data_IF_172660868166
#
_entry.id   IF_172660868166
#
_cell.length_a   1.000
_cell.length_b   1.000
_cell.length_c   1.000
_cell.angle_alpha   90.00
_cell.angle_beta   90.00
_cell.angle_gamma   90.00
#
_symmetry.space_group_name_H-M   'P 1'
#
loop_
_entity.id
_entity.type
_entity.pdbx_description
1 polymer ?
#
# COMPACT_ATOMS: atom_id res chain seq x y z
N UNK A 1 -11.98 -3.04 16.54
CA UNK A 1 -11.22 -3.64 17.71
C UNK A 1 -10.01 -2.84 18.07
N UNK A 2 -9.52 -4.00 17.30
CA UNK A 2 -7.34 -3.51 17.71
C UNK A 2 -7.09 -1.93 17.73
N UNK A 3 -7.31 -1.37 16.66
CA UNK A 3 -6.63 -0.10 16.41
C UNK A 3 -7.37 1.06 17.55
N UNK A 4 -8.72 1.14 17.60
CA UNK A 4 -9.09 1.77 18.79
C UNK A 4 -8.64 1.68 20.34
N UNK A 5 -9.01 0.61 20.61
CA UNK A 5 -8.78 -0.36 21.67
C UNK A 5 -7.40 0.51 22.31
N UNK A 6 -5.99 0.56 21.22
CA UNK A 6 -4.91 0.84 21.45
C UNK A 6 -4.37 2.58 22.14
N UNK A 7 -5.05 3.39 21.12
CA UNK A 7 -5.65 5.01 21.38
C UNK A 7 -6.42 5.00 22.61
N UNK A 8 -7.19 4.48 22.87
CA UNK A 8 -8.02 4.71 23.57
C UNK A 8 -7.20 4.42 25.22
N UNK A 9 -6.97 2.96 25.09
CA UNK A 9 -6.15 2.59 26.46
C UNK A 9 -4.83 3.14 26.89
N UNK A 10 -4.12 3.34 25.36
CA UNK A 10 -2.58 3.95 25.48
C UNK A 10 -3.16 5.55 26.19
N UNK A 11 -4.06 6.20 25.74
CA UNK A 11 -3.94 7.80 25.81
C UNK A 11 -4.66 7.78 27.85
N UNK A 12 -5.43 6.58 28.06
CA UNK A 12 -5.81 6.67 29.38
C UNK A 12 -4.98 6.27 30.58
N UNK A 13 -4.37 4.76 30.02
CA UNK A 13 -3.17 4.30 30.93
C UNK A 13 -1.79 4.73 31.42
N UNK A 14 -1.62 5.42 30.04
CA UNK A 14 -0.15 6.21 30.68
C UNK A 14 -0.53 7.99 31.23
N UNK A 15 -1.75 8.11 31.55
CA UNK A 15 -2.07 9.35 32.89
C UNK A 15 -2.05 8.37 34.23
N UNK A 16 -2.44 7.50 34.35
CA UNK A 16 -2.41 6.77 35.27
C UNK A 16 -1.28 5.29 35.85
N UNK A 17 -0.87 4.85 35.55
CA UNK A 17 0.33 4.01 36.25
C UNK A 17 1.35 3.44 34.70
N UNK A 18 2.71 3.84 35.39
CA UNK A 18 4.22 3.45 35.10
C UNK A 18 4.74 1.89 34.65
N UNK A 19 3.69 1.08 34.59
CA UNK A 19 4.69 -0.31 35.33
C UNK A 19 4.33 -1.51 33.69
N UNK A 20 3.33 -1.02 33.02
CA UNK A 20 3.33 -2.73 32.42
C UNK A 20 3.94 -2.22 30.85
N UNK A 21 5.01 -1.94 30.86
CA UNK A 21 6.15 -1.74 29.58
C UNK A 21 6.88 -3.00 29.99
N UNK A 22 6.69 -4.12 30.00
CA UNK A 22 7.71 -5.66 30.46
C UNK A 22 7.02 -6.96 30.08
N UNK A 23 6.55 -6.38 28.85
CA UNK A 23 6.33 -8.68 28.90
C UNK A 23 6.07 -8.69 26.86
N UNK A 24 6.88 -8.12 26.46
CA UNK A 24 7.13 -8.40 25.00
C UNK A 24 8.39 -8.70 24.44
N UNK A 25 8.83 -9.95 24.65
CA UNK A 25 10.56 -10.73 23.85
C UNK A 25 10.08 -10.59 22.52
N UNK A 26 11.15 -10.64 21.75
CA UNK A 26 11.52 -10.50 20.54
C UNK A 26 12.30 -11.12 19.96
N UNK A 27 12.41 -12.18 19.18
CA UNK A 27 13.23 -12.88 18.27
C UNK A 27 13.53 -12.09 17.04
N UNK A 28 14.80 -12.12 16.32
CA UNK A 28 14.62 -11.96 14.98
C UNK A 28 14.49 -13.52 14.54
N UNK A 29 14.35 -13.27 12.97
CA UNK A 29 14.17 -14.31 11.76
C UNK A 29 15.52 -14.26 11.24
N UNK A 30 16.06 -15.60 10.96
CA UNK A 30 17.53 -15.61 10.71
C UNK A 30 17.27 -15.39 8.99
N UNK A 31 18.16 -15.22 8.18
CA UNK A 31 18.13 -14.80 7.08
C UNK A 31 18.53 -16.32 6.16
N UNK A 32 17.89 -17.12 5.05
CA UNK A 32 18.29 -17.79 4.42
C UNK A 32 18.47 -17.94 3.34
N UNK A 33 19.57 -17.51 2.62
CA UNK A 33 20.27 -16.44 1.44
C UNK A 33 20.02 -18.05 0.20
N UNK A 34 20.05 -18.35 -0.91
CA UNK A 34 20.19 -18.95 -1.99
C UNK A 34 20.28 -18.48 -2.83
N UNK A 35 21.71 -18.23 -3.68
CA UNK A 35 22.37 -17.56 -5.01
C UNK A 35 21.75 -18.81 -5.31
N UNK A 36 21.29 -18.32 -7.11
CA UNK A 36 21.22 -19.17 -8.43
C UNK A 36 21.55 -18.10 -9.41
N UNK A 37 22.78 -18.52 -9.79
CA UNK A 37 23.03 -17.69 -11.24
C UNK A 37 21.99 -17.66 -12.51
N UNK A 38 22.56 -15.87 -13.12
CA UNK A 38 22.48 -15.83 -14.44
C UNK A 38 22.61 -16.20 -15.15
N UNK A 39 22.45 -17.36 -16.31
CA UNK A 39 22.22 -18.04 -17.59
C UNK A 39 22.07 -16.73 -18.48
N UNK A 40 22.65 -16.22 -19.60
CA UNK A 40 22.00 -14.84 -20.28
C UNK A 40 21.24 -15.90 -21.51
N UNK A 41 20.42 -14.99 -21.92
CA UNK A 41 19.48 -15.36 -22.81
C UNK A 41 19.58 -14.03 -23.73
N UNK A 42 20.00 -13.68 -24.81
CA UNK A 42 19.94 -12.61 -26.16
C UNK A 42 18.67 -12.60 -26.32
N UNK A 43 17.69 -11.52 -26.77
CA UNK A 43 16.96 -11.46 -27.48
C UNK A 43 17.00 -9.90 -28.68
N UNK A 44 17.40 -10.28 -29.96
CA UNK A 44 17.20 -9.54 -30.84
C UNK A 44 16.03 -8.38 -30.93
N UNK A 45 16.80 -7.19 -30.87
CA UNK A 45 15.80 -6.14 -31.63
C UNK A 45 15.14 -6.54 -32.83
N UNK A 46 14.03 -6.36 -33.36
CA UNK A 46 13.62 -5.60 -34.79
C UNK A 46 13.19 -4.62 -35.00
N UNK A 47 12.79 -3.91 -35.67
CA UNK A 47 12.07 -2.72 -36.01
C UNK A 47 11.16 -3.09 -37.20
N UNK A 48 10.11 -2.16 -37.58
CA UNK A 48 9.31 -1.71 -38.40
C UNK A 48 7.72 -1.65 -37.94
N UNK A 49 7.13 -0.65 -38.16
CA UNK A 49 7.04 0.32 -39.32
C UNK A 49 6.53 1.31 -39.13
N UNK A 50 6.22 3.11 -39.32
CA UNK A 50 5.92 3.90 -39.54
C UNK A 50 4.47 3.72 -40.72
N UNK A 51 2.94 4.54 -40.30
CA UNK A 51 1.96 4.65 -41.32
C UNK A 51 1.64 6.08 -40.61
N UNK A 52 1.16 6.88 -41.80
CA UNK A 52 0.64 8.07 -41.92
C UNK A 52 -0.60 7.97 -42.29
N UNK A 53 -1.66 8.88 -42.21
CA UNK A 53 -2.41 9.46 -42.48
C UNK A 53 -3.87 8.97 -42.54
N UNK A 54 -5.29 9.70 -41.86
CA UNK A 54 -6.57 9.67 -42.48
C UNK A 54 -7.32 10.55 -41.76
N UNK A 55 -8.37 11.23 -41.98
CA UNK A 55 -9.08 12.29 -41.97
C UNK A 55 -10.42 11.80 -41.63
N UNK A 56 -10.94 13.35 -40.52
CA UNK A 56 -12.23 13.75 -40.69
C UNK A 56 -13.62 12.85 -40.15
N UNK A 57 -14.12 14.04 -39.19
CA UNK A 57 -15.72 13.47 -38.29
C UNK A 57 -15.59 13.71 -37.12
N UNK A 58 -16.05 15.42 -36.98
CA UNK A 58 -16.92 15.82 -35.91
C UNK A 58 -18.52 15.36 -36.17
N UNK A 59 -18.61 15.47 -34.96
CA UNK A 59 -19.94 15.07 -34.43
C UNK A 59 -20.53 15.44 -32.89
N UNK A 60 -20.81 16.80 -32.53
CA UNK A 60 -20.94 17.39 -31.23
C UNK A 60 -22.63 17.11 -31.36
N UNK A 61 -22.76 16.40 -30.09
CA UNK A 61 -23.80 16.16 -28.97
C UNK A 61 -25.40 17.17 -29.08
N UNK A 62 -26.21 16.04 -28.60
CA UNK A 62 -27.73 16.02 -27.97
C UNK A 62 -27.55 15.45 -26.82
N UNK A 63 -27.26 16.59 -25.53
CA UNK A 63 -27.55 16.46 -24.74
C UNK A 63 -28.88 15.86 -23.67
N UNK A 64 -28.95 14.95 -23.18
CA UNK A 64 -30.21 14.72 -22.04
C UNK A 64 -30.02 14.74 -20.26
N UNK A 65 -30.67 15.72 -19.69
CA UNK A 65 -30.00 16.05 -18.26
C UNK A 65 -30.81 14.95 -17.05
N UNK A 66 -30.00 14.93 -16.75
CA UNK A 66 -30.35 14.48 -15.02
C UNK A 66 -30.19 13.00 -15.25
N UNK A 67 -29.33 12.22 -14.85
CA UNK A 67 -29.18 11.25 -13.46
C UNK A 67 -28.13 11.41 -13.10
N UNK A 68 -27.89 12.14 -12.00
CA UNK A 68 -27.02 12.43 -11.09
C UNK A 68 -27.07 11.08 -10.31
N UNK A 69 -26.15 9.81 -10.59
CA UNK A 69 -25.24 9.25 -10.09
C UNK A 69 -24.75 9.07 -8.85
N UNK A 70 -24.61 9.27 -7.35
CA UNK A 70 -23.71 9.30 -6.27
C UNK A 70 -22.72 8.36 -6.68
N UNK A 71 -21.98 8.31 -7.66
CA UNK A 71 -20.60 7.96 -7.16
C UNK A 71 -19.01 8.63 -7.82
N UNK A 72 -19.31 9.86 -7.63
CA UNK A 72 -17.98 10.26 -8.08
C UNK A 72 -17.58 10.44 -6.36
N UNK A 73 -16.94 9.34 -5.98
CA UNK A 73 -15.36 9.55 -5.58
C UNK A 73 -14.48 9.10 -6.69
N UNK A 74 -13.10 10.25 -6.39
CA UNK A 74 -12.61 10.52 -6.92
C UNK A 74 -11.83 8.61 -7.54
N UNK A 75 -11.06 8.90 -8.80
CA UNK A 75 -10.60 7.62 -9.11
C UNK A 75 -9.34 7.75 -7.94
N UNK A 76 -8.53 5.96 -7.96
CA UNK A 76 -7.57 6.41 -7.43
C UNK A 76 -6.34 6.74 -7.95
N UNK A 77 -5.31 7.92 -7.57
CA UNK A 77 -4.64 8.20 -8.65
C UNK A 77 -3.65 7.35 -9.45
N UNK A 78 -3.22 7.94 -11.15
CA UNK A 78 -2.80 6.79 -12.01
C UNK A 78 -1.43 7.14 -11.23
N UNK A 79 -0.73 5.99 -11.74
CA UNK A 79 1.00 6.04 -11.38
C UNK A 79 1.21 7.21 -12.16
N UNK A 80 2.30 7.95 -11.33
CA UNK A 80 2.98 8.91 -11.91
C UNK A 80 4.07 8.69 -13.27
N UNK A 81 3.92 9.02 -14.19
CA UNK A 81 4.71 8.89 -15.24
C UNK A 81 5.51 9.97 -15.48
N UNK A 82 6.62 10.34 -14.57
CA UNK A 82 7.41 11.62 -14.20
C UNK A 82 8.30 10.55 -13.64
N UNK A 83 9.50 10.83 -13.91
CA UNK A 83 10.55 9.71 -13.40
C UNK A 83 11.01 10.32 -11.50
N UNK A 84 10.64 9.74 -10.62
CA UNK A 84 10.96 9.70 -9.30
C UNK A 84 11.93 10.73 -8.48
N UNK A 85 11.57 12.25 -8.00
CA UNK A 85 12.91 12.61 -7.45
C UNK A 85 13.72 11.93 -7.24
N UNK A 86 15.25 11.98 -7.20
CA UNK A 86 16.21 11.81 -6.59
C UNK A 86 15.94 11.77 -4.60
N UNK A 87 16.43 10.69 -4.28
CA UNK A 87 16.68 10.33 -2.59
C UNK A 87 16.48 11.46 -1.51
N UNK A 88 17.35 12.09 -2.09
CA UNK A 88 18.22 13.48 -1.54
C UNK A 88 17.53 14.98 -1.69
N UNK A 89 16.54 14.58 -2.96
CA UNK A 89 15.18 16.21 -3.18
C UNK A 89 14.08 15.38 -2.41
N UNK A 90 13.57 14.34 -1.71
CA UNK A 90 13.01 13.97 -1.01
C UNK A 90 12.70 14.53 0.59
N UNK A 91 11.78 15.43 0.73
CA UNK A 91 11.71 16.28 2.14
C UNK A 91 11.13 15.30 3.02
N UNK A 92 11.39 15.57 4.64
CA UNK A 92 10.82 14.34 5.22
C UNK A 92 11.05 13.34 5.89
N UNK A 93 12.03 12.56 5.23
CA UNK A 93 12.56 11.24 5.34
C UNK A 93 13.32 11.40 6.37
N UNK A 94 13.11 10.41 7.35
CA UNK A 94 13.89 10.11 8.67
C UNK A 94 14.92 10.13 8.19
N UNK A 95 16.30 9.82 9.06
CA UNK A 95 17.73 9.52 8.77
C UNK A 95 17.45 7.92 7.83
N UNK A 96 16.99 7.25 9.28
CA UNK A 96 16.69 5.70 8.49
C UNK A 96 16.15 5.67 7.13
N UNK A 97 15.03 6.26 7.03
CA UNK A 97 14.23 6.39 5.85
C UNK A 97 14.99 6.72 4.44
N UNK A 98 16.15 7.73 5.05
CA UNK A 98 16.56 8.49 3.55
C UNK A 98 17.68 7.49 3.35
N UNK A 99 18.35 6.20 3.96
CA UNK A 99 19.60 5.30 3.94
C UNK A 99 18.67 4.35 3.33
N UNK A 100 18.01 3.81 3.26
CA UNK A 100 16.45 2.81 2.60
C UNK A 100 16.42 3.58 1.47
N UNK A 101 15.49 4.44 1.00
CA UNK A 101 15.88 5.09 -0.23
C UNK A 101 16.98 5.07 -0.81
N UNK A 102 18.39 5.65 -1.03
CA UNK A 102 18.99 5.38 -1.49
C UNK A 102 19.76 3.70 -1.60
N UNK A 103 19.19 2.87 -0.81
CA UNK A 103 19.49 1.44 -0.86
C UNK A 103 18.84 1.11 -2.18
N UNK A 104 17.09 1.53 -2.02
CA UNK A 104 16.07 1.28 -2.36
C UNK A 104 15.47 1.83 -3.63
N UNK A 105 15.84 2.94 -4.49
CA UNK A 105 15.59 4.30 -5.23
C UNK A 105 14.94 3.39 -6.33
N UNK A 106 14.39 2.57 -6.73
CA UNK A 106 13.40 2.05 -7.71
C UNK A 106 11.67 1.98 -6.82
N UNK A 107 12.09 1.76 -5.13
CA UNK A 107 10.86 1.64 -4.90
C UNK A 107 10.57 3.10 -4.50
N UNK A 108 11.03 4.09 -4.65
CA UNK A 108 10.86 5.52 -4.06
C UNK A 108 9.54 5.69 -4.60
N UNK A 109 9.28 5.47 -6.67
CA UNK A 109 7.90 5.65 -6.94
C UNK A 109 6.52 5.21 -7.26
N UNK A 110 7.21 3.81 -6.28
CA UNK A 110 6.13 2.82 -5.57
C UNK A 110 5.58 3.36 -4.59
N UNK A 111 6.34 3.85 -3.40
CA UNK A 111 6.08 4.32 -2.06
C UNK A 111 5.29 5.36 -2.33
N UNK A 112 5.59 6.48 -3.46
CA UNK A 112 5.28 7.55 -3.23
C UNK A 112 3.63 7.41 -3.71
N UNK A 113 3.27 6.11 -4.78
CA UNK A 113 2.08 6.17 -5.42
C UNK A 113 1.45 5.50 -4.22
N UNK A 114 1.70 4.42 -3.39
CA UNK A 114 1.04 3.72 -2.11
C UNK A 114 0.74 4.83 -1.18
N UNK A 115 1.17 6.17 -0.76
CA UNK A 115 0.90 6.84 -0.36
C UNK A 115 0.19 7.74 -0.34
N UNK A 116 0.04 8.21 -1.78
CA UNK A 116 -0.75 9.20 -2.50
C UNK A 116 -2.05 8.18 -2.32
N UNK A 117 -1.82 7.06 -3.10
CA UNK A 117 -3.44 6.73 -3.32
C UNK A 117 -4.32 6.23 -2.07
N UNK A 118 -3.28 6.10 -0.74
CA UNK A 118 -4.18 5.75 0.83
C UNK A 118 -4.58 6.99 1.65
N UNK A 119 -3.63 8.36 0.63
CA UNK A 119 -4.09 9.64 1.52
C UNK A 119 -5.80 10.38 0.61
N UNK A 120 -5.54 9.83 -1.24
CA UNK A 120 -7.11 9.89 -1.96
C UNK A 120 -7.97 8.98 -1.15
N UNK A 121 -7.72 8.05 -1.03
CA UNK A 121 -8.78 7.21 -0.10
C UNK A 121 -8.77 7.72 1.49
N UNK A 122 -7.81 7.94 2.37
CA UNK A 122 -8.79 8.96 2.99
C UNK A 122 -9.62 9.82 3.13
N UNK A 123 -9.24 10.33 2.36
CA UNK A 123 -10.37 11.80 1.82
C UNK A 123 -11.80 11.23 1.52
N UNK A 124 -11.72 10.45 0.63
CA UNK A 124 -13.29 9.48 0.15
C UNK A 124 -13.68 9.07 1.22
N UNK A 125 -13.15 8.52 2.00
CA UNK A 125 -13.84 7.23 3.38
C UNK A 125 -14.65 8.85 4.08
N UNK A 126 -14.03 9.90 4.21
CA UNK A 126 -14.08 10.80 5.08
C UNK A 126 -14.82 12.16 4.52
N UNK A 127 -15.08 12.02 3.23
CA UNK A 127 -15.65 13.49 2.67
C UNK A 127 -16.69 14.20 3.18
N UNK A 128 -17.34 13.41 3.92
CA UNK A 128 -19.01 13.40 4.09
C UNK A 128 -19.05 13.87 5.92
N UNK A 129 -17.96 14.40 6.52
CA UNK A 129 -17.67 14.18 7.91
C UNK A 129 -16.91 15.57 8.43
N UNK A 130 -17.04 15.76 9.19
CA UNK A 130 -16.12 17.13 9.89
C UNK A 130 -14.87 17.11 9.79
N UNK A 131 -14.28 15.83 10.01
CA UNK A 131 -12.96 16.05 9.64
C UNK A 131 -12.41 15.16 8.46
N UNK A 132 -12.11 15.48 7.30
CA UNK A 132 -12.47 14.87 5.86
C UNK A 132 -10.83 14.84 5.29
N UNK A 133 -10.33 14.39 6.10
CA UNK A 133 -9.13 14.05 5.43
C UNK A 133 -7.77 15.00 4.59
N UNK A 134 -8.42 16.27 4.93
CA UNK A 134 -7.57 17.50 4.10
C UNK A 134 -6.65 17.32 4.73
N UNK A 135 -5.32 17.34 4.00
CA UNK A 135 -3.55 17.56 4.87
C UNK A 135 -3.43 18.45 3.91
N UNK A 136 -3.31 19.60 4.76
CA UNK A 136 -2.10 20.71 4.21
C UNK A 136 -0.76 20.35 4.50
N UNK A 137 0.07 20.91 3.64
CA UNK A 137 1.55 20.91 3.99
C UNK A 137 1.70 21.72 5.35
N UNK A 138 1.12 22.30 5.74
CA UNK A 138 1.10 23.01 7.38
C UNK A 138 0.89 22.49 8.55
N UNK A 139 -0.17 20.94 8.51
CA UNK A 139 -0.21 20.31 8.94
C UNK A 139 0.51 19.00 9.16
N UNK A 140 0.92 18.70 7.72
CA UNK A 140 1.84 16.84 7.49
C UNK A 140 2.75 17.79 6.52
N UNK A 141 4.25 18.54 7.43
CA UNK A 141 5.37 18.97 6.88
C UNK A 141 6.21 17.72 5.91
N UNK A 142 6.56 18.38 4.39
CA UNK A 142 6.64 17.49 3.67
C UNK A 142 5.76 16.47 2.79
N UNK A 143 4.98 16.59 1.46
CA UNK A 143 4.12 15.95 0.93
C UNK A 143 3.85 14.36 0.90
N UNK A 144 4.71 13.98 1.33
CA UNK A 144 4.81 12.34 1.51
C UNK A 144 5.29 11.35 2.38
N UNK A 145 6.00 12.17 3.70
CA UNK A 145 6.74 11.36 5.02
C UNK A 145 6.66 11.97 6.22
N UNK A 146 6.98 13.56 6.17
CA UNK A 146 6.95 14.41 7.11
C UNK A 146 6.48 14.25 8.25
N UNK A 147 6.59 14.84 9.55
CA UNK A 147 6.80 15.44 10.59
C UNK A 147 5.26 14.75 11.06
N UNK A 148 5.14 14.35 11.97
CA UNK A 148 3.66 12.91 12.19
C UNK A 148 2.92 14.34 12.52
N UNK A 149 1.73 13.94 12.28
CA UNK A 149 0.07 13.94 12.97
C UNK A 149 0.57 14.35 15.07
N UNK A 150 1.20 15.94 15.10
CA UNK A 150 2.04 15.72 16.43
C UNK A 150 0.73 15.04 17.47
N UNK A 151 -0.22 15.21 17.31
CA UNK A 151 -1.53 14.93 17.47
C UNK A 151 -2.04 13.39 17.57
N UNK A 152 -1.96 12.66 18.86
CA UNK A 152 -2.43 11.57 19.01
C UNK A 152 -4.12 11.42 19.04
N UNK A 153 -4.44 12.10 17.86
CA UNK A 153 -5.76 11.97 17.89
C UNK A 153 -6.21 9.95 16.99
N UNK A 154 -7.27 9.87 17.13
CA UNK A 154 -7.95 9.07 16.51
C UNK A 154 -7.67 9.23 15.23
N UNK A 155 -8.00 10.20 13.90
CA UNK A 155 -7.49 10.55 13.05
C UNK A 155 -6.36 10.14 12.44
N UNK A 156 -5.29 10.58 13.12
CA UNK A 156 -4.33 10.07 12.84
C UNK A 156 -3.95 8.68 13.15
N UNK A 157 -4.65 7.55 13.40
CA UNK A 157 -3.94 6.37 13.30
C UNK A 157 -4.69 6.07 12.24
N UNK A 158 -6.19 6.73 11.89
CA UNK A 158 -6.33 5.59 10.10
C UNK A 158 -5.63 6.40 9.17
N UNK A 159 -4.82 7.29 9.29
CA UNK A 159 -3.68 8.18 8.37
C UNK A 159 -2.62 7.22 8.16
N UNK A 160 -2.18 7.00 9.82
CA UNK A 160 -1.14 6.05 9.39
C UNK A 160 -1.39 4.35 9.26
N UNK A 161 -2.49 4.32 9.86
CA UNK A 161 -2.75 2.78 9.01
C UNK A 161 -2.93 2.67 7.27
N UNK A 162 -3.65 3.55 6.79
CA UNK A 162 -3.99 3.90 5.15
C UNK A 162 -3.22 4.01 4.79
N UNK A 163 -1.70 4.87 5.35
CA UNK A 163 -0.73 5.22 4.67
C UNK A 163 0.22 3.59 4.40
N UNK A 164 0.11 2.88 5.67
CA UNK A 164 1.20 1.41 5.74
C UNK A 164 0.32 0.45 4.80
N UNK A 165 -1.09 0.77 4.79
CA UNK A 165 -1.74 -0.38 3.48
C UNK A 165 -1.45 0.37 2.36
N UNK A 166 -1.37 1.27 1.70
CA UNK A 166 -1.40 1.80 0.69
C UNK A 166 0.41 1.57 -0.03
N UNK A 167 0.90 1.70 0.77
CA UNK A 167 2.35 1.19 0.60
C UNK A 167 2.75 0.07 0.46
N UNK A 168 2.08 -1.44 1.42
CA UNK A 168 2.33 -2.72 1.29
C UNK A 168 1.71 -2.87 0.12
N UNK A 169 0.34 -2.26 -0.43
CA UNK A 169 -0.50 -2.61 -1.58
C UNK A 169 0.33 -2.26 -3.47
N UNK A 170 0.87 -1.02 -3.01
CA UNK A 170 2.03 -0.80 -4.85
C UNK A 170 2.76 -1.21 -4.16
N UNK A 171 3.39 -1.40 -3.48
CA UNK A 171 4.82 -2.66 -3.44
C UNK A 171 4.57 -3.81 -3.84
N UNK A 172 3.51 -4.78 -3.60
CA UNK A 172 2.80 -6.07 -4.07
C UNK A 172 2.54 -6.01 -5.66
N UNK A 173 2.05 -5.11 -5.84
CA UNK A 173 1.18 -4.87 -7.39
C UNK A 173 2.98 -4.70 -7.75
N UNK A 174 4.04 -3.76 -7.49
CA UNK A 174 4.97 -3.01 -8.64
C UNK A 174 5.91 -4.41 -8.47
N UNK A 175 5.91 -5.58 -7.80
CA UNK A 175 6.60 -6.41 -7.75
C UNK A 175 6.01 -7.54 -8.77
N UNK A 176 4.56 -7.77 -9.25
CA UNK A 176 3.91 -8.52 -10.31
C UNK A 176 4.33 -7.52 -11.26
N UNK A 177 3.94 -6.45 -11.42
CA UNK A 177 4.77 -5.47 -12.71
C UNK A 177 5.99 -5.49 -12.93
N UNK A 178 6.98 -6.16 -12.55
CA UNK A 178 8.04 -6.44 -12.95
C UNK A 178 8.71 -4.94 -13.01
N UNK A 179 8.18 -4.17 -11.77
CA UNK A 179 8.79 -3.01 -11.71
C UNK A 179 10.26 -2.54 -11.32
N UNK A 180 10.50 -3.47 -10.04
CA UNK A 180 11.11 -4.10 -9.12
C UNK A 180 12.00 -4.60 -9.00
N UNK A 181 13.53 -4.99 -8.56
CA UNK A 181 14.17 -5.61 -9.52
C UNK A 181 14.89 -6.62 -7.69
N UNK A 182 14.42 -6.16 -7.03
CA UNK A 182 14.26 -7.00 -6.01
C UNK A 182 13.13 -7.79 -5.62
N UNK A 183 12.35 -7.79 -6.19
CA UNK A 183 11.36 -9.09 -5.97
C UNK A 183 10.80 -10.28 -7.15
N UNK A 184 10.09 -10.60 -7.18
CA UNK A 184 9.14 -11.81 -8.30
C UNK A 184 7.80 -11.52 -8.06
N UNK A 185 6.83 -11.89 -9.15
CA UNK A 185 5.51 -12.21 -8.73
C UNK A 185 5.46 -13.43 -6.99
N UNK A 186 4.41 -13.36 -6.59
CA UNK A 186 3.72 -14.19 -5.63
C UNK A 186 4.09 -15.92 -6.20
N UNK A 187 4.66 -16.42 -4.73
CA UNK A 187 5.06 -17.68 -4.43
C UNK A 187 3.65 -18.42 -3.93
N UNK A 188 2.26 -17.38 -3.75
CA UNK A 188 0.98 -18.24 -3.18
C UNK A 188 0.87 -19.49 -3.99
N UNK A 189 0.57 -20.49 -2.65
CA UNK A 189 0.40 -21.88 -3.57
C UNK A 189 -1.00 -21.97 -4.27
N UNK A 190 -1.53 -23.16 -4.60
CA UNK A 190 -3.27 -22.88 -5.32
C UNK A 190 -3.81 -23.12 -4.03
N UNK A 191 -4.89 -22.37 -4.13
CA UNK A 191 -6.13 -22.20 -3.25
C UNK A 191 -7.06 -23.44 -3.24
N UNK A 192 -7.29 -24.42 -2.23
CA UNK A 192 -7.86 -25.63 -2.16
C UNK A 192 -9.04 -25.63 -2.64
N UNK A 193 -9.86 -24.54 -2.95
CA UNK A 193 -11.45 -24.23 -3.13
C UNK A 193 -11.35 -24.07 -4.47
N UNK A 194 -10.24 -23.98 -5.58
CA UNK A 194 -10.18 -23.65 -6.79
C UNK A 194 -10.46 -24.49 -7.59
N UNK A 195 -11.11 -24.41 -8.76
CA UNK A 195 -11.60 -25.51 -9.35
C UNK A 195 -10.72 -26.02 -9.96
N UNK A 196 -10.83 -27.18 -10.16
CA UNK A 196 -9.61 -28.37 -10.66
C UNK A 196 -9.28 -28.20 -12.17
N UNK A 197 -10.41 -27.93 -12.62
CA UNK A 197 -9.75 -28.09 -14.62
C UNK A 197 -9.02 -26.31 -14.75
N UNK A 198 -8.91 -25.43 -13.95
CA UNK A 198 -8.23 -24.20 -13.47
C UNK A 198 -6.96 -24.07 -13.68
N UNK A 199 -6.54 -23.78 -14.30
CA UNK A 199 -4.81 -23.37 -14.44
C UNK A 199 -4.35 -22.28 -13.23
N UNK A 200 -3.74 -22.72 -12.43
CA UNK A 200 -3.03 -21.87 -11.66
C UNK A 200 -1.64 -21.40 -11.47
N UNK A 201 -1.59 -20.19 -11.94
CA UNK A 201 -0.51 -19.81 -12.74
C UNK A 201 -0.56 -18.31 -12.66
N UNK A 202 0.46 -17.82 -13.52
CA UNK A 202 0.60 -16.14 -14.06
C UNK A 202 1.52 -15.19 -12.97
N UNK A 203 1.22 -14.06 -12.73
CA UNK A 203 1.78 -13.30 -11.57
C UNK A 203 0.87 -12.70 -11.55
N UNK A 204 1.01 -13.61 -9.79
CA UNK A 204 0.07 -12.34 -9.26
C UNK A 204 1.17 -11.57 -7.78
N UNK A 205 0.07 -10.68 -7.43
CA UNK A 205 1.13 -9.50 -6.39
C UNK A 205 1.72 -10.02 -5.63
N UNK A 206 2.95 -10.02 -4.99
CA UNK A 206 4.23 -10.84 -4.14
C UNK A 206 3.68 -9.64 -2.64
N UNK A 207 2.60 -10.03 -1.76
CA UNK A 207 2.59 -9.62 -0.81
C UNK A 207 3.28 -9.29 0.62
N UNK A 208 4.14 -10.58 0.66
CA UNK A 208 4.97 -11.19 1.28
C UNK A 208 6.28 -9.77 1.25
N UNK A 209 6.21 -9.79 -0.16
CA UNK A 209 7.75 -8.68 0.21
C UNK A 209 6.74 -6.66 0.25
N UNK A 210 5.75 -6.94 0.01
CA UNK A 210 4.90 -5.98 0.09
C UNK A 210 5.00 -5.66 1.66
N UNK A 211 4.48 -6.13 2.61
CA UNK A 211 4.33 -6.95 4.34
C UNK A 211 5.57 -6.09 4.56
N UNK A 212 6.63 -6.79 3.87
CA UNK A 212 8.09 -6.63 4.15
C UNK A 212 8.71 -5.48 4.58
N UNK A 213 8.86 -5.01 3.37
CA UNK A 213 9.02 -3.83 3.02
C UNK A 213 8.87 -2.53 3.06
N UNK A 214 7.44 -2.51 3.62
CA UNK A 214 6.69 -1.70 4.21
C UNK A 214 6.66 -1.66 5.97
N UNK A 215 7.31 -2.89 5.98
CA UNK A 215 7.74 -2.80 7.70
C UNK A 215 8.51 -2.18 7.84
N UNK A 216 9.98 -2.24 7.23
CA UNK A 216 11.30 -1.71 7.27
C UNK A 216 11.18 -0.55 7.06
N UNK A 217 10.28 0.44 6.30
CA UNK A 217 10.54 1.39 5.53
C UNK A 217 9.54 2.13 6.65
N UNK A 218 8.62 1.92 6.54
CA UNK A 218 7.51 2.68 7.61
C UNK A 218 8.03 3.01 9.19
N UNK A 219 8.22 1.39 9.90
CA UNK A 219 8.61 1.59 11.36
C UNK A 219 10.28 2.12 11.50
N UNK A 220 10.97 1.86 10.57
CA UNK A 220 12.66 2.75 11.13
C UNK A 220 12.25 4.14 12.11
N UNK A 221 10.98 5.01 11.18
CA UNK A 221 11.07 5.95 11.99
C UNK A 221 10.86 6.15 13.07
N UNK A 222 10.03 5.21 13.73
CA UNK A 222 9.30 5.32 15.26
C UNK A 222 10.71 4.26 15.87
N UNK A 223 11.34 3.77 15.20
CA UNK A 223 12.46 3.31 15.98
C UNK A 223 13.50 3.68 16.47
N UNK A 224 14.24 4.73 15.57
CA UNK A 224 15.91 5.29 15.86
C UNK A 224 15.43 6.12 16.51
N UNK A 225 14.47 6.98 16.98
CA UNK A 225 14.99 7.94 18.23
C UNK A 225 14.25 7.13 19.82
N UNK A 226 15.37 6.61 20.78
CA UNK A 226 14.65 6.16 22.13
C UNK A 226 14.21 7.10 22.79
N UNK A 227 13.23 6.92 23.51
CA UNK A 227 12.42 7.66 24.46
C UNK A 227 12.37 7.26 25.60
N UNK A 228 12.18 8.39 26.78
CA UNK A 228 12.29 7.74 27.84
C UNK A 228 11.46 7.35 28.21
N UNK A 229 11.37 5.36 29.00
CA UNK A 229 10.23 4.67 29.34
C UNK A 229 9.27 6.06 30.28
N UNK A 230 8.11 5.23 29.60
CA UNK A 230 6.44 6.09 30.48
C UNK A 230 7.06 7.59 29.30
N UNK A 231 7.16 7.80 28.57
CA UNK A 231 6.99 9.42 27.97
C UNK A 231 6.19 9.19 26.86
N UNK A 232 5.08 10.54 26.99
CA UNK A 232 4.17 10.76 25.92
C UNK A 232 4.79 10.26 24.42
N UNK A 233 6.11 10.47 23.83
CA UNK A 233 6.66 10.43 22.90
C UNK A 233 6.60 8.66 22.70
N UNK A 234 6.97 8.22 23.86
CA UNK A 234 7.31 6.52 23.69
C UNK A 234 6.37 6.20 23.27
N UNK A 235 4.80 6.66 24.09
CA UNK A 235 3.40 6.09 23.83
C UNK A 235 3.18 6.44 21.90
N UNK A 236 3.07 7.62 21.84
CA UNK A 236 3.27 7.71 20.27
C UNK A 236 3.64 7.19 19.20
N UNK A 237 4.84 6.28 19.62
CA UNK A 237 6.05 5.98 18.73
C UNK A 237 5.21 4.46 19.04
N UNK A 238 4.78 4.11 19.97
CA UNK A 238 4.56 2.45 19.64
C UNK A 238 2.95 2.70 19.49
N UNK A 239 2.13 3.71 19.29
CA UNK A 239 1.07 3.77 18.44
C UNK A 239 0.67 3.91 17.15
N UNK A 240 1.95 4.34 16.67
CA UNK A 240 2.20 4.92 15.20
C UNK A 240 2.60 2.96 14.75
N UNK A 241 3.85 2.06 15.58
CA UNK A 241 4.02 1.06 15.48
C UNK A 241 2.45 0.23 15.00
N UNK A 242 1.51 0.00 15.47
CA UNK A 242 0.38 -0.57 16.26
C UNK A 242 -0.55 -0.09 15.24
N UNK A 243 -0.81 0.91 14.36
CA UNK A 243 -1.54 1.22 13.71
C UNK A 243 -1.09 1.01 11.85
N UNK A 244 0.92 1.04 11.81
CA UNK A 244 1.27 1.02 10.52
C UNK A 244 0.93 -0.77 10.53
N UNK A 245 1.04 -1.54 11.51
CA UNK A 245 0.61 -2.76 11.56
C UNK A 245 -0.41 -3.25 11.26
N UNK A 246 -1.59 -2.67 12.04
CA UNK A 246 -2.87 -2.39 11.58
C UNK A 246 -3.36 -2.48 10.23
N UNK A 247 -2.36 -1.49 9.64
CA UNK A 247 -2.56 -1.38 8.09
C UNK A 247 -1.98 -2.27 7.28
N UNK A 248 -0.77 -2.61 7.67
CA UNK A 248 -0.48 -4.08 6.51
C UNK A 248 -0.71 -4.74 6.88
N UNK A 249 -1.88 -5.48 8.04
CA UNK A 249 -2.36 -6.90 8.01
C UNK A 249 -4.14 -6.46 7.38
N UNK A 250 -4.12 -5.69 7.02
CA UNK A 250 -5.49 -5.39 6.39
C UNK A 250 -5.99 -6.18 5.19
N UNK A 251 -4.46 -6.56 4.70
CA UNK A 251 -4.78 -7.72 3.55
C UNK A 251 -4.82 -8.89 4.45
N UNK A 252 -4.10 -9.59 5.52
CA UNK A 252 -4.57 -10.86 6.18
C UNK A 252 -5.99 -10.87 6.32
N UNK A 253 -6.78 -9.67 6.47
CA UNK A 253 -8.32 -10.13 6.49
C UNK A 253 -9.21 -9.92 5.21
N UNK A 254 -8.48 -8.61 3.99
CA UNK A 254 -8.52 -9.18 3.18
C UNK A 254 -8.74 -10.27 1.72
N UNK A 255 -7.63 -11.06 2.52
CA UNK A 255 -7.39 -12.39 1.89
C UNK A 255 -8.65 -13.81 2.19
N UNK A 256 -8.51 -13.98 3.07
CA UNK A 256 -9.60 -14.57 3.48
C UNK A 256 -10.82 -14.39 2.75
N UNK A 257 -11.19 -13.33 2.06
CA UNK A 257 -11.30 -12.64 0.92
C UNK A 257 -11.14 -12.57 -0.52
N UNK A 258 -9.38 -12.67 -0.62
CA UNK A 258 -8.85 -13.02 -1.85
C UNK A 258 -9.72 -13.93 -3.17
N UNK A 259 -9.73 -12.70 -3.90
CA UNK A 259 -10.43 -13.18 -4.92
C UNK A 259 -9.37 -13.78 -6.09
N UNK A 260 -9.56 -14.70 -6.21
CA UNK A 260 -8.35 -15.84 -7.20
C UNK A 260 -9.10 -14.72 -8.71
N UNK A 261 -8.46 -14.12 -9.24
CA UNK A 261 -8.59 -13.60 -10.75
C UNK A 261 -8.26 -14.35 -11.74
N UNK A 262 -8.85 -14.62 -12.55
CA UNK A 262 -9.02 -15.60 -13.47
C UNK A 262 -9.20 -14.81 -14.46
N UNK A 263 -8.26 -15.32 -16.15
CA UNK A 263 -8.43 -15.07 -17.69
C UNK A 263 -8.93 -15.80 -18.15
N UNK A 264 -9.85 -15.51 -19.17
CA UNK A 264 -10.28 -16.77 -20.29
C UNK A 264 -9.28 -17.12 -21.54
N UNK A 265 -9.24 -18.21 -21.60
CA UNK A 265 -7.56 -18.04 -22.96
C UNK A 265 -8.85 -18.80 -24.10
N UNK A 266 -8.66 -18.63 -25.51
CA UNK A 266 -10.06 -19.32 -26.21
C UNK A 266 -9.99 -18.29 -27.34
N UNK A 267 -10.41 -19.01 -28.68
CA UNK A 267 -10.73 -18.32 -29.70
C UNK A 267 -11.88 -17.67 -29.59
N UNK A 268 -11.88 -16.62 -30.08
CA UNK A 268 -13.08 -15.33 -29.94
C UNK A 268 -13.37 -15.14 -28.88
N UNK A 269 -12.46 -15.12 -27.56
CA UNK A 269 -12.85 -14.56 -26.25
C UNK A 269 -13.30 -15.71 -25.56
N UNK A 270 -13.15 -17.17 -26.15
CA UNK A 270 -14.02 -18.63 -24.99
C UNK A 270 -13.01 -18.52 -24.06
N UNK A 271 -13.51 -19.26 -22.95
CA UNK A 271 -12.84 -20.08 -22.12
C UNK A 271 -12.80 -21.36 -21.66
N UNK A 272 -11.97 -21.76 -23.27
CA UNK A 272 -11.85 -23.08 -23.09
C UNK A 272 -10.57 -23.52 -22.23
N UNK A 273 -9.58 -22.60 -21.68
CA UNK A 273 -8.15 -22.38 -20.95
C UNK A 273 -8.49 -21.20 -20.05
N UNK A 274 -8.82 -21.43 -18.66
CA UNK A 274 -8.62 -20.62 -17.63
C UNK A 274 -7.55 -20.41 -16.48
N UNK A 275 -7.03 -19.22 -16.58
CA UNK A 275 -6.35 -18.96 -16.29
C UNK A 275 -5.82 -18.15 -14.59
N UNK A 276 -5.71 -18.52 -13.54
CA UNK A 276 -5.89 -17.85 -12.17
C UNK A 276 -4.89 -17.62 -11.34
N UNK A 277 -4.99 -16.61 -10.62
CA UNK A 277 -3.58 -15.89 -9.72
C UNK A 277 -4.23 -14.87 -8.64
N UNK A 278 -3.26 -14.97 -7.68
CA UNK A 278 -3.71 -14.29 -6.59
C UNK A 278 -3.31 -12.79 -6.74
N UNK A 279 -4.77 -11.80 -6.70
CA UNK A 279 -5.01 -10.70 -6.86
C UNK A 279 -5.05 -9.78 -5.63
N UNK A 280 -3.93 -8.70 -5.45
CA UNK A 280 -5.05 -7.53 -4.07
C UNK A 280 -6.22 -6.81 -4.71
N UNK A 281 -7.20 -6.68 -4.04
CA UNK A 281 -8.14 -5.43 -4.44
C UNK A 281 -7.44 -4.59 -4.85
N UNK A 282 -8.56 -3.69 -5.24
CA UNK A 282 -8.43 -2.29 -5.29
C UNK A 282 -7.94 -1.74 -3.73
N UNK A 283 -7.26 -0.31 -3.94
CA UNK A 283 -7.28 0.59 -2.68
C UNK A 283 -8.77 0.64 -1.87
N UNK A 284 -9.43 0.98 -2.87
CA UNK A 284 -10.71 1.58 -2.39
C UNK A 284 -11.53 0.56 -1.93
N UNK A 285 -11.30 -0.99 -1.95
CA UNK A 285 -12.46 -2.03 -1.42
C UNK A 285 -11.03 -2.09 -0.22
N UNK A 286 -10.00 -2.37 0.13
CA UNK A 286 -9.21 -1.94 1.04
C UNK A 286 -9.48 -1.17 2.11
N UNK A 287 -9.40 0.57 1.61
CA UNK A 287 -10.37 1.60 2.20
C UNK A 287 -11.80 1.35 3.17
N UNK A 288 -12.68 0.26 2.52
CA UNK A 288 -13.89 0.04 3.13
C UNK A 288 -13.80 -0.88 4.28
N UNK A 289 -12.22 -1.58 4.28
CA UNK A 289 -12.37 -2.70 5.30
C UNK A 289 -11.75 -1.83 7.03
N UNK A 290 -10.87 -0.67 6.46
CA UNK A 290 -10.32 0.36 7.54
C UNK A 290 -11.11 0.74 8.82
N UNK A 291 -12.14 1.54 8.03
CA UNK A 291 -13.30 2.09 8.92
C UNK A 291 -14.19 1.42 10.09
N UNK A 292 -14.27 -0.18 9.24
CA UNK A 292 -14.77 -1.22 10.24
C UNK A 292 -14.23 -1.45 11.21
N UNK A 293 -13.16 -1.41 11.26
CA UNK A 293 -11.94 -1.32 12.33
C UNK A 293 -11.35 -0.40 13.41
N UNK A 294 -11.99 1.13 12.91
CA UNK A 294 -12.25 2.54 13.19
C UNK A 294 -12.67 3.12 13.79
N UNK A 295 -14.08 2.19 13.94
CA UNK A 295 -15.11 3.03 14.42
C UNK A 295 -15.82 2.43 15.95
N UNK A 296 -15.50 0.99 16.00
CA UNK A 296 -15.30 -0.03 17.19
C UNK A 296 -14.52 -0.47 18.12
#
# INVERSE_FOLDING_TARGET
MEIIILCYVFCRHFKESPSYAQQVPWTPPESSGGAVGVGGVDVSVSEMGTMVGGSGGSMSMIGDPLLLSPSSSPLPPSLPTDPPPKCNNVTGLSAGQAKLCLLYEEHLASIRYGVQAGLAECRAQFLHRRWNCSMTAENVGAPFLGPDLQTSSREAAFVQAIKAAGVAHAMARACRDGRLNTCSCSRSGRPKDLRRDWVWGGCGDNMEYGYKFTKVFLDVKEKEKRWKKGSPEQGRNLMNLHNNEAGRRVRKAVLKKSRVTCKCHGVSGSCSLITCWQQLPSIRELGEYLPSRWAG
#
